data_IF_387027959557
#
_entry.id   IF_387027959557
#
_cell.length_a   1.000
_cell.length_b   1.000
_cell.length_c   1.000
_cell.angle_alpha   90.00
_cell.angle_beta   90.00
_cell.angle_gamma   90.00
#
_symmetry.space_group_name_H-M   'P 1'
#
loop_
_entity.id
_entity.type
_entity.pdbx_description
1 polymer ?
#
# COMPACT_ATOMS: atom_id res chain seq x y z
N UNK A 1 2.77 -17.94 14.09
CA UNK A 1 1.72 -16.60 14.46
C UNK A 1 0.48 -17.40 13.73
N UNK A 2 -0.40 -16.91 14.40
CA UNK A 2 -2.21 -16.84 13.62
C UNK A 2 -1.96 -16.28 12.35
N UNK A 3 -2.33 -17.01 10.97
CA UNK A 3 -2.54 -16.63 9.94
C UNK A 3 -3.02 -15.67 9.52
N UNK A 4 -4.05 -15.01 10.50
CA UNK A 4 -4.70 -13.47 9.97
C UNK A 4 -3.56 -12.59 10.32
N UNK A 5 -2.92 -12.78 11.69
CA UNK A 5 -1.96 -11.53 11.89
C UNK A 5 -1.01 -11.68 10.84
N UNK A 6 -0.34 -12.38 9.89
CA UNK A 6 0.69 -12.75 8.83
C UNK A 6 0.26 -11.80 7.72
N UNK A 7 -0.73 -12.04 7.25
CA UNK A 7 -1.92 -11.43 6.04
C UNK A 7 -2.40 -9.83 6.52
N UNK A 8 -2.37 -9.56 7.98
CA UNK A 8 -2.18 -7.94 8.32
C UNK A 8 -0.68 -7.43 8.34
N UNK A 9 0.12 -7.80 8.69
CA UNK A 9 1.28 -7.54 8.76
C UNK A 9 1.61 -7.61 7.38
N UNK A 10 1.68 -8.37 6.37
CA UNK A 10 2.40 -8.38 4.59
C UNK A 10 1.43 -6.98 4.25
N UNK A 11 0.03 -6.84 4.64
CA UNK A 11 -0.94 -5.79 4.09
C UNK A 11 0.04 -4.38 4.14
N UNK A 12 -0.27 -4.12 5.50
CA UNK A 12 0.64 -2.93 5.90
C UNK A 12 1.80 -3.00 6.06
N UNK A 13 3.11 -3.93 5.70
CA UNK A 13 4.38 -3.55 5.25
C UNK A 13 4.09 -2.98 3.53
N UNK A 14 3.04 -3.57 2.57
CA UNK A 14 2.99 -3.16 1.04
C UNK A 14 2.39 -2.21 1.18
N UNK A 15 1.60 -1.50 2.40
CA UNK A 15 0.81 0.36 2.23
C UNK A 15 1.83 0.82 2.94
N UNK A 16 2.96 0.58 3.38
CA UNK A 16 4.05 1.44 3.86
C UNK A 16 4.99 1.87 2.57
N UNK A 17 5.51 0.30 1.82
CA UNK A 17 6.24 0.27 0.67
C UNK A 17 6.13 0.91 -0.05
N UNK A 18 4.74 0.95 -0.75
CA UNK A 18 4.13 1.63 -1.47
C UNK A 18 4.24 3.35 -1.07
N UNK A 19 4.01 3.72 0.44
CA UNK A 19 3.68 5.01 0.62
C UNK A 19 5.54 5.81 0.13
N UNK A 20 6.62 4.60 0.75
CA UNK A 20 7.73 5.39 0.89
C UNK A 20 8.32 5.52 -0.47
N UNK A 21 7.93 4.91 -1.50
CA UNK A 21 7.78 4.43 -2.92
C UNK A 21 7.17 6.00 -3.72
N UNK A 22 6.32 5.67 -3.27
CA UNK A 22 5.64 7.22 -3.79
C UNK A 22 6.44 8.67 -3.50
N UNK A 23 6.58 8.38 -2.16
CA UNK A 23 7.10 9.44 -2.08
C UNK A 23 8.64 10.14 -2.20
N UNK A 24 9.39 8.64 -2.36
CA UNK A 24 10.68 8.53 -3.04
C UNK A 24 10.57 9.00 -4.67
N UNK A 25 9.75 8.65 -5.24
CA UNK A 25 9.29 9.42 -6.75
C UNK A 25 9.13 10.28 -6.99
N UNK A 26 8.50 11.02 -6.03
CA UNK A 26 7.59 12.19 -5.88
C UNK A 26 9.04 13.02 -5.82
N UNK A 27 10.03 12.53 -4.65
CA UNK A 27 10.58 14.09 -4.49
C UNK A 27 12.48 13.32 -5.02
N UNK A 28 12.63 12.12 -5.54
CA UNK A 28 14.26 11.72 -6.64
C UNK A 28 14.19 12.06 -7.87
N UNK A 29 13.03 12.80 -8.42
CA UNK A 29 13.71 12.91 -9.57
C UNK A 29 13.40 14.65 -10.05
N UNK A 30 14.34 15.22 -10.70
CA UNK A 30 15.03 16.66 -10.76
C UNK A 30 13.50 17.72 -11.68
N UNK A 31 12.70 17.63 -11.32
CA UNK A 31 11.08 18.24 -11.39
C UNK A 31 10.38 18.10 -13.06
N UNK A 32 10.69 17.20 -13.63
CA UNK A 32 9.63 16.51 -14.91
C UNK A 32 8.29 17.13 -14.10
N UNK A 33 7.15 17.07 -14.60
CA UNK A 33 6.36 17.09 -14.36
C UNK A 33 5.38 15.79 -14.01
N UNK A 34 5.69 14.59 -14.92
CA UNK A 34 5.35 13.65 -15.86
C UNK A 34 6.20 12.65 -14.30
N UNK A 35 7.46 13.01 -13.96
CA UNK A 35 7.66 12.44 -13.16
C UNK A 35 7.15 12.62 -11.29
N UNK A 36 6.69 13.85 -11.11
CA UNK A 36 6.12 14.18 -10.18
C UNK A 36 4.12 13.30 -9.74
N UNK A 37 3.65 13.03 -11.37
CA UNK A 37 2.56 12.68 -11.69
C UNK A 37 2.72 10.56 -11.40
N UNK A 38 3.68 10.42 -11.38
CA UNK A 38 4.04 9.40 -11.29
C UNK A 38 4.37 8.52 -9.49
N UNK A 39 5.01 9.59 -8.63
CA UNK A 39 4.86 9.60 -7.47
C UNK A 39 3.20 9.58 -6.58
N UNK A 40 2.54 10.56 -7.04
CA UNK A 40 1.04 11.05 -6.80
C UNK A 40 0.22 9.28 -7.26
N UNK A 41 0.30 8.79 -8.45
CA UNK A 41 -0.29 7.85 -8.80
C UNK A 41 0.17 6.67 -7.78
N UNK A 42 1.14 6.42 -7.83
CA UNK A 42 1.58 5.20 -6.32
C UNK A 42 1.15 5.79 -5.15
N UNK A 43 1.05 6.37 -4.76
CA UNK A 43 0.56 6.96 -3.89
C UNK A 43 -1.23 6.39 -3.40
N UNK A 44 -1.93 6.93 -4.63
CA UNK A 44 -3.49 6.31 -4.65
C UNK A 44 -3.28 4.85 -4.47
N UNK A 45 -2.21 4.05 -4.58
CA UNK A 45 -2.31 2.33 -4.43
C UNK A 45 -2.32 2.38 -2.75
N UNK A 46 -1.99 3.32 -2.15
CA UNK A 46 -1.61 3.20 -0.38
C UNK A 46 -3.57 2.49 0.43
N UNK A 47 -4.52 3.59 0.00
CA UNK A 47 -5.69 3.08 0.00
C UNK A 47 -6.44 2.16 -0.24
N UNK A 48 -6.48 1.68 -1.82
CA UNK A 48 -6.65 0.60 -2.01
C UNK A 48 -6.14 -0.64 -1.76
N UNK A 49 -4.77 -0.93 -1.38
CA UNK A 49 -3.93 -2.08 -0.66
C UNK A 49 -4.42 -2.07 0.59
N UNK A 50 -4.78 -0.90 1.68
CA UNK A 50 -5.51 -1.60 2.66
C UNK A 50 -6.74 -1.65 2.50
N UNK A 51 -7.54 -1.02 1.92
CA UNK A 51 -9.15 -1.71 1.63
C UNK A 51 -8.55 -3.37 1.38
N UNK A 52 -8.21 -3.51 0.33
CA UNK A 52 -7.66 -5.22 0.14
C UNK A 52 -7.76 -5.98 1.48
N UNK A 53 -6.59 -5.40 2.18
CA UNK A 53 -6.21 -6.34 3.33
C UNK A 53 -7.27 -5.99 4.81
N UNK A 54 -8.34 -5.37 4.71
CA UNK A 54 -9.35 -5.07 5.10
C UNK A 54 -10.95 -5.98 4.84
N UNK A 55 -10.90 -6.30 3.38
CA UNK A 55 -11.59 -6.88 2.92
C UNK A 55 -11.24 -8.79 3.45
N UNK A 56 -9.84 -8.61 3.22
CA UNK A 56 -8.94 -10.37 3.25
C UNK A 56 -9.62 -10.53 4.78
N UNK A 57 -8.72 -9.87 5.63
CA UNK A 57 -9.52 -10.17 6.86
C UNK A 57 -10.37 -9.81 7.68
N UNK A 58 -11.35 -9.62 7.07
CA UNK A 58 -12.71 -9.19 7.20
C UNK A 58 -13.36 -10.92 6.70
N UNK A 59 -13.10 -11.16 5.63
CA UNK A 59 -12.69 -12.31 4.71
C UNK A 59 -12.95 -13.50 5.43
N UNK A 60 -11.88 -13.81 6.36
CA UNK A 60 -10.84 -14.74 7.22
C UNK A 60 -11.84 -14.91 8.51
N UNK A 61 -12.48 -13.54 9.14
CA UNK A 61 -13.37 -13.46 10.20
C UNK A 61 -14.64 -14.09 10.11
N UNK A 62 -15.27 -14.24 8.73
CA UNK A 62 -16.72 -15.03 8.33
C UNK A 62 -16.44 -16.35 8.49
N UNK A 63 -15.34 -16.60 8.22
CA UNK A 63 -15.15 -18.37 7.32
C UNK A 63 -15.14 -19.13 8.28
N UNK A 64 -14.63 -18.75 9.49
CA UNK A 64 -14.34 -19.51 10.93
C UNK A 64 -15.55 -19.42 12.36
#
# INVERSE_FOLDING_TARGET
>A
MTPTKILQFTTLLAAAASLVLSVWLFFANDGSMDDKLNGIFVGTWVPSILALGAFLVASQRNGN
#
